data_IF_913834206519
#
_entry.id   IF_913834206519
#
_cell.length_a   1.000
_cell.length_b   1.000
_cell.length_c   1.000
_cell.angle_alpha   90.00
_cell.angle_beta   90.00
_cell.angle_gamma   90.00
#
_symmetry.space_group_name_H-M   'P 1'
#
loop_
_entity.id
_entity.type
_entity.pdbx_description
1 polymer ?
#
# COMPACT_ATOMS: atom_id res chain seq x y z
N UNK A 1 -7.90 14.21 16.31
CA UNK A 1 -8.26 14.03 15.16
C UNK A 1 -7.45 12.72 14.09
N UNK A 2 -5.93 13.21 14.92
CA UNK A 2 -4.98 12.32 13.92
C UNK A 2 -5.23 10.42 14.15
N UNK A 3 -5.49 10.34 15.72
CA UNK A 3 -5.80 8.84 15.16
C UNK A 3 -6.75 8.07 14.88
N UNK A 4 -7.83 9.06 14.43
CA UNK A 4 -9.00 8.43 13.80
C UNK A 4 -8.81 8.52 12.31
N UNK A 5 -7.81 9.28 12.00
CA UNK A 5 -7.20 9.62 10.45
C UNK A 5 -6.07 8.33 10.03
N UNK A 6 -5.42 8.19 11.06
CA UNK A 6 -4.28 7.32 10.68
C UNK A 6 -5.03 5.77 10.83
N UNK A 7 -6.05 5.57 11.78
CA UNK A 7 -7.03 4.08 11.47
C UNK A 7 -7.62 4.19 10.29
N UNK A 8 -8.64 5.16 9.57
CA UNK A 8 -9.03 5.64 8.61
C UNK A 8 -8.09 4.96 6.90
N UNK A 9 -6.57 5.36 7.26
CA UNK A 9 -5.75 5.43 6.18
C UNK A 9 -5.22 3.51 6.57
N UNK A 10 -4.90 3.18 7.62
CA UNK A 10 -4.85 1.85 7.69
C UNK A 10 -6.14 1.04 7.24
N UNK A 11 -7.30 1.24 6.87
CA UNK A 11 -8.58 0.24 6.73
C UNK A 11 -8.32 0.52 5.81
N UNK A 12 -8.55 1.83 5.00
CA UNK A 12 -8.79 1.91 3.68
C UNK A 12 -7.50 1.05 3.38
N UNK A 13 -6.43 1.23 3.00
CA UNK A 13 -5.22 0.49 2.59
C UNK A 13 -5.50 -1.25 2.67
N UNK A 14 -5.98 -1.54 3.97
CA UNK A 14 -6.02 -3.05 4.11
C UNK A 14 -7.11 -3.44 3.33
N UNK A 15 -8.40 -2.75 3.54
CA UNK A 15 -9.26 -3.69 2.82
C UNK A 15 -9.55 -2.70 1.45
N UNK A 16 -9.54 -2.22 0.71
CA UNK A 16 -9.25 -1.57 -0.82
C UNK A 16 -8.67 -2.38 -1.51
N UNK A 17 -7.40 -2.75 -1.39
CA UNK A 17 -6.51 -3.41 -1.99
C UNK A 17 -6.85 -4.95 -2.16
N UNK A 18 -7.74 -5.57 -1.38
CA UNK A 18 -8.26 -6.53 -1.98
C UNK A 18 -9.85 -6.64 -1.98
N UNK A 19 -10.29 -5.63 -2.88
CA UNK A 19 -11.63 -5.55 -3.51
C UNK A 19 -11.30 -6.01 -5.39
N UNK A 20 -10.10 -5.73 -5.82
CA UNK A 20 -9.64 -6.82 -6.45
C UNK A 20 -9.89 -8.05 -6.50
N UNK A 21 -10.07 -8.67 -5.35
CA UNK A 21 -10.43 -10.40 -5.29
C UNK A 21 -11.83 -10.44 -4.62
N UNK A 22 -12.82 -9.58 -5.25
CA UNK A 22 -13.91 -9.73 -5.56
C UNK A 22 -14.72 -10.79 -6.99
N UNK A 23 -15.39 -11.64 -6.97
CA UNK A 23 -15.12 -12.60 -8.03
C UNK A 23 -15.90 -11.54 -9.13
N UNK A 24 -15.05 -12.11 -10.42
CA UNK A 24 -15.16 -11.50 -11.25
C UNK A 24 -16.61 -11.25 -11.68
N UNK A 25 -17.14 -10.11 -11.38
CA UNK A 25 -18.82 -9.48 -12.04
C UNK A 25 -19.20 -8.28 -11.52
N UNK A 26 -19.06 -7.34 -10.68
CA UNK A 26 -19.53 -6.25 -10.58
C UNK A 26 -20.36 -5.83 -11.94
N UNK A 27 -20.15 -6.32 -12.84
CA UNK A 27 -21.10 -6.27 -14.57
C UNK A 27 -20.10 -5.51 -15.15
N UNK A 28 -20.14 -4.56 -16.57
CA UNK A 28 -19.94 -4.02 -17.61
C UNK A 28 -20.65 -2.39 -17.23
N UNK A 29 -20.03 -1.56 -17.48
CA UNK A 29 -20.82 -0.19 -17.61
C UNK A 29 -22.10 -0.34 -18.47
N UNK A 30 -22.24 0.93 -18.48
CA UNK A 30 -22.90 1.14 -20.04
C UNK A 30 -22.22 1.31 -20.93
N UNK A 31 -21.15 1.84 -21.24
CA UNK A 31 -19.65 1.93 -21.94
C UNK A 31 -19.24 1.02 -22.75
N UNK A 32 -19.76 -0.51 -21.98
CA UNK A 32 -18.48 -1.47 -22.11
C UNK A 32 -17.79 -1.90 -21.38
N UNK A 33 -16.87 -0.71 -20.42
CA UNK A 33 -16.04 -0.65 -19.31
C UNK A 33 -16.30 -1.86 -18.53
N UNK A 34 -15.34 -2.83 -17.59
CA UNK A 34 -15.45 -3.40 -16.17
C UNK A 34 -15.92 -2.03 -15.17
N UNK A 35 -16.57 -2.40 -13.95
CA UNK A 35 -17.25 -2.18 -12.74
C UNK A 35 -15.79 -1.68 -12.13
N UNK A 36 -14.87 -3.41 -12.03
CA UNK A 36 -13.88 -3.11 -11.47
C UNK A 36 -12.83 -2.01 -11.83
N UNK A 37 -12.45 -1.75 -12.99
CA UNK A 37 -11.14 -1.19 -13.48
C UNK A 37 -11.82 0.40 -12.70
N UNK A 38 -13.22 0.89 -12.91
CA UNK A 38 -13.41 2.32 -12.24
C UNK A 38 -13.37 1.83 -10.78
N UNK A 39 -13.64 1.02 -9.98
CA UNK A 39 -13.11 1.02 -8.68
C UNK A 39 -11.80 1.38 -8.35
N UNK A 40 -10.71 0.55 -9.66
CA UNK A 40 -9.51 0.52 -8.98
C UNK A 40 -8.50 1.61 -9.74
N UNK A 41 -9.57 3.00 -10.55
CA UNK A 41 -9.10 4.06 -10.63
C UNK A 41 -9.35 4.95 -9.35
N UNK A 42 -10.61 4.81 -8.35
CA UNK A 42 -10.72 5.23 -6.54
C UNK A 42 -9.65 5.08 -6.00
N UNK A 43 -9.18 3.40 -6.16
CA UNK A 43 -8.05 3.09 -4.84
C UNK A 43 -7.36 3.41 -4.49
N UNK A 44 -6.30 4.31 -5.31
CA UNK A 44 -5.21 5.32 -4.60
C UNK A 44 -5.70 6.82 -4.23
N UNK A 45 -7.00 7.12 -5.02
CA UNK A 45 -7.68 8.51 -3.90
C UNK A 45 -7.89 7.71 -2.26
N UNK A 46 -8.46 6.85 -1.91
CA UNK A 46 -9.11 6.16 -0.94
C UNK A 46 -8.45 5.88 0.00
N UNK A 47 -7.48 5.65 -0.19
CA UNK A 47 -5.82 5.61 0.31
C UNK A 47 -5.16 6.96 0.61
N UNK A 48 -4.84 7.56 -0.31
CA UNK A 48 -3.58 8.97 -0.12
C UNK A 48 -4.98 10.30 1.02
N UNK A 49 -6.46 10.01 0.02
CA UNK A 49 -7.28 11.22 1.26
C UNK A 49 -6.66 11.36 3.03
N UNK A 50 -7.50 9.97 3.41
CA UNK A 50 -6.94 9.44 4.85
C UNK A 50 -5.26 9.49 5.16
N UNK A 51 -4.68 9.41 4.15
CA UNK A 51 -2.90 9.62 4.73
C UNK A 51 -2.94 11.09 4.79
N UNK A 52 -3.50 11.80 3.67
CA UNK A 52 -3.12 13.20 3.78
C UNK A 52 -3.51 14.00 4.82
N UNK A 53 -4.87 13.55 5.22
CA UNK A 53 -5.70 14.30 7.09
C UNK A 53 -5.07 13.63 7.67
N UNK A 54 -4.17 12.09 7.57
CA UNK A 54 -3.33 12.07 8.93
C UNK A 54 -2.40 12.87 9.22
N UNK A 55 -1.44 12.93 7.86
CA UNK A 55 -0.20 13.80 7.78
C UNK A 55 -0.95 15.44 8.34
N UNK A 56 -1.58 16.14 7.98
CA UNK A 56 -2.08 17.09 8.01
C UNK A 56 -2.56 17.39 9.62
N UNK A 57 -3.17 16.33 10.21
CA UNK A 57 -3.90 16.47 11.80
C UNK A 57 -2.66 16.32 12.35
N UNK A 58 -0.98 15.86 12.08
CA UNK A 58 -0.21 15.67 12.68
C UNK A 58 0.75 16.86 12.45
N UNK A 59 0.28 18.06 11.52
CA UNK A 59 0.95 19.44 11.32
C UNK A 59 2.98 18.60 10.81
N UNK A 60 2.71 18.11 10.44
CA UNK A 60 3.75 18.05 9.47
C UNK A 60 4.69 18.74 9.03
N UNK A 61 6.10 18.64 9.24
CA UNK A 61 6.76 19.84 8.03
C UNK A 61 6.99 19.36 6.91
N UNK A 62 7.78 20.02 5.86
CA UNK A 62 7.87 20.29 4.23
C UNK A 62 8.09 19.26 3.84
N UNK A 63 9.13 18.69 4.84
CA UNK A 63 9.73 17.39 4.27
C UNK A 63 9.26 16.40 4.10
N UNK A 64 8.31 15.79 4.99
CA UNK A 64 7.03 14.75 4.83
C UNK A 64 6.48 15.20 4.41
N UNK A 65 5.55 16.37 3.72
CA UNK A 65 4.90 16.47 2.27
C UNK A 65 5.78 16.17 1.06
N UNK A 66 6.81 16.62 1.07
CA UNK A 66 7.92 16.16 0.10
C UNK A 66 7.82 14.53 -0.75
N UNK A 67 7.66 13.78 0.62
CA UNK A 67 8.22 12.43 0.41
C UNK A 67 6.78 11.67 0.67
N UNK A 68 5.70 12.25 0.98
CA UNK A 68 4.28 12.12 0.43
C UNK A 68 3.66 12.14 -0.69
N UNK A 69 4.14 13.50 -1.56
CA UNK A 69 3.92 13.97 -2.88
C UNK A 69 4.71 13.12 -3.74
N UNK A 70 5.99 12.68 -3.19
CA UNK A 70 6.81 11.82 -4.48
C UNK A 70 5.98 10.68 -4.08
N UNK A 71 5.70 9.90 -2.76
CA UNK A 71 4.59 8.32 -3.06
C UNK A 71 3.69 8.58 -3.36
N UNK A 72 2.94 9.82 -3.09
CA UNK A 72 1.36 9.84 -4.03
C UNK A 72 1.25 10.00 -5.16
N UNK A 73 2.46 10.41 -6.12
CA UNK A 73 2.77 10.49 -7.40
C UNK A 73 3.10 9.37 -7.94
N UNK A 74 3.68 8.42 -7.68
CA UNK A 74 4.06 7.00 -7.65
C UNK A 74 3.25 6.11 -7.72
N UNK A 75 2.71 6.32 -6.20
CA UNK A 75 1.01 5.46 -6.13
C UNK A 75 0.12 5.27 -6.85
N UNK A 76 -0.04 6.45 -7.38
CA UNK A 76 -1.35 6.79 -8.48
C UNK A 76 -0.97 6.58 -9.71
N UNK A 77 0.14 6.85 -10.35
CA UNK A 77 0.50 6.46 -11.71
C UNK A 77 1.15 5.06 -12.07
N UNK A 78 1.28 4.63 -10.93
CA UNK A 78 1.51 2.76 -10.89
C UNK A 78 0.57 1.83 -11.11
N UNK A 79 -0.46 2.72 -10.12
CA UNK A 79 -1.98 2.10 -10.24
C UNK A 79 -2.67 2.41 -12.03
N UNK A 80 -2.63 3.73 -12.41
CA UNK A 80 -2.96 4.20 -13.75
C UNK A 80 -2.23 3.51 -15.17
N UNK A 81 -0.73 3.09 -14.54
CA UNK A 81 -0.05 2.35 -15.75
C UNK A 81 -0.30 1.16 -15.47
N UNK A 82 -0.76 -0.03 -14.39
CA UNK A 82 -1.52 -1.12 -14.69
C UNK A 82 -2.56 -1.45 -15.07
N UNK A 83 -3.39 -0.36 -14.79
CA UNK A 83 -5.03 -0.07 -15.20
C UNK A 83 -4.75 -0.08 -16.76
N UNK A 84 -4.15 0.93 -17.22
CA UNK A 84 -4.08 0.93 -19.15
C UNK A 84 -3.72 0.10 -19.32
N UNK A 85 -2.33 -0.64 -18.24
CA UNK A 85 -1.43 -1.73 -19.79
C UNK A 85 -2.25 -3.18 -19.69
N UNK A 86 -3.26 -3.60 -18.62
CA UNK A 86 -4.68 -4.06 -18.52
C UNK A 86 -5.41 -4.49 -19.88
N UNK A 87 -6.20 -2.70 -19.30
CA UNK A 87 -7.02 -2.43 -20.66
C UNK A 87 -6.40 -3.05 -22.05
N UNK A 88 -5.21 -2.81 -22.03
CA UNK A 88 -5.07 -2.78 -23.69
C UNK A 88 -4.54 -4.30 -23.53
N UNK A 89 -3.90 -5.11 -22.68
CA UNK A 89 -4.06 -6.29 -22.76
C UNK A 89 -4.79 -7.85 -22.77
N UNK A 90 -6.28 -6.78 -22.49
CA UNK A 90 -7.69 -7.65 -23.08
C UNK A 90 -7.99 -7.46 -24.56
N UNK A 91 -7.42 -6.61 -24.94
CA UNK A 91 -7.42 -6.43 -26.13
C UNK A 91 -6.26 -6.86 -27.07
N UNK A 92 -5.02 -6.79 -26.71
CA UNK A 92 -3.85 -7.41 -27.63
C UNK A 92 -2.89 -8.09 -26.43
N UNK A 93 -2.96 -9.06 -26.21
CA UNK A 93 -2.23 -9.47 -25.16
C UNK A 93 -0.61 -9.64 -25.93
N UNK A 94 0.37 -9.21 -25.04
CA UNK A 94 1.84 -9.35 -25.41
C UNK A 94 2.63 -9.05 -24.41
N UNK A 95 3.93 -9.08 -24.99
CA UNK A 95 4.93 -8.70 -23.85
C UNK A 95 4.82 -7.57 -23.38
N UNK A 96 5.05 -6.53 -24.23
CA UNK A 96 4.82 -4.95 -23.62
C UNK A 96 3.45 -4.61 -22.83
N UNK A 97 2.55 -5.16 -23.02
CA UNK A 97 1.44 -4.95 -22.10
C UNK A 97 1.60 -5.36 -20.70
N UNK A 98 2.13 -6.50 -20.88
CA UNK A 98 2.29 -7.49 -18.90
C UNK A 98 3.90 -6.74 -18.41
N UNK A 99 5.17 -5.98 -19.83
CA UNK A 99 6.01 -5.33 -18.58
C UNK A 99 5.36 -4.35 -18.17
N UNK A 100 4.69 -3.74 -18.69
CA UNK A 100 3.85 -2.55 -18.07
C UNK A 100 2.86 -2.61 -16.76
N UNK A 101 1.84 -4.52 -17.36
CA UNK A 101 1.27 -4.21 -16.04
C UNK A 101 1.53 -4.75 -14.64
N UNK A 102 2.51 -5.81 -14.97
CA UNK A 102 2.61 -6.73 -14.18
C UNK A 102 4.56 -6.34 -13.58
N UNK A 103 5.20 -5.40 -14.50
CA UNK A 103 6.32 -5.25 -13.69
C UNK A 103 6.45 -3.92 -13.51
N UNK A 104 6.68 -3.01 -14.22
CA UNK A 104 7.14 -1.86 -14.31
C UNK A 104 6.06 -0.80 -13.62
N UNK A 105 4.63 -1.28 -13.79
CA UNK A 105 3.52 -0.68 -12.49
C UNK A 105 3.16 -1.34 -11.60
N UNK A 106 3.74 -2.56 -10.93
CA UNK A 106 3.98 -2.98 -9.71
C UNK A 106 4.75 -2.05 -8.85
N UNK A 107 6.20 -2.19 -9.40
CA UNK A 107 7.32 -1.64 -8.66
C UNK A 107 6.88 -0.19 -8.66
N UNK A 108 6.52 0.29 -9.66
CA UNK A 108 6.12 2.08 -9.43
C UNK A 108 5.01 2.13 -8.10
N UNK A 109 4.28 1.66 -8.29
CA UNK A 109 2.75 1.47 -7.11
C UNK A 109 3.98 1.08 -6.35
N UNK A 110 4.34 0.14 -5.76
CA UNK A 110 4.35 -0.05 -4.36
C UNK A 110 5.87 0.42 -4.12
N UNK A 111 7.00 1.19 -5.19
CA UNK A 111 7.56 2.17 -4.28
C UNK A 111 6.95 3.38 -3.66
N UNK A 112 5.51 3.96 -4.63
CA UNK A 112 4.80 4.93 -4.09
C UNK A 112 4.08 4.20 -2.75
N UNK A 113 3.26 3.34 -2.29
CA UNK A 113 3.19 2.89 -1.39
C UNK A 113 4.59 2.89 0.23
N UNK A 114 5.30 2.38 -0.42
CA UNK A 114 6.42 2.46 0.44
C UNK A 114 6.90 3.91 1.22
N UNK A 115 6.71 5.04 0.10
CA UNK A 115 7.19 6.32 0.35
C UNK A 115 5.83 6.76 1.25
N UNK A 116 4.45 6.32 0.86
CA UNK A 116 3.22 6.87 1.70
C UNK A 116 3.36 6.56 3.55
N UNK A 117 4.16 5.20 3.44
CA UNK A 117 4.29 4.52 4.59
C UNK A 117 5.60 5.13 5.63
N UNK A 118 6.54 6.01 4.81
CA UNK A 118 7.75 6.55 5.12
C UNK A 118 7.51 7.67 6.26
N UNK A 119 6.38 8.64 4.31
CA UNK A 119 6.16 9.32 5.49
C UNK A 119 4.83 9.54 6.65
N UNK A 120 3.93 8.64 6.58
CA UNK A 120 3.42 8.39 7.62
C UNK A 120 4.05 7.65 8.76
N UNK A 121 5.15 7.14 8.97
CA UNK A 121 6.10 6.57 9.84
C UNK A 121 6.53 7.52 11.24
N UNK A 122 7.11 8.86 9.57
CA UNK A 122 7.63 10.23 10.13
C UNK A 122 6.44 10.46 11.38
N UNK A 123 5.36 10.90 10.76
CA UNK A 123 4.40 11.51 11.84
C UNK A 123 3.95 10.70 13.16
N UNK A 124 4.41 9.78 13.01
CA UNK A 124 4.15 8.49 14.21
C UNK A 124 4.81 8.99 15.41
N UNK A 125 6.23 10.14 15.00
CA UNK A 125 7.09 9.86 16.23
C UNK A 125 7.05 10.63 17.61
N UNK A 126 7.10 10.84 18.62
CA UNK A 126 6.94 11.34 20.36
C UNK A 126 5.70 11.11 20.13
N UNK A 127 4.61 10.00 19.38
CA UNK A 127 3.07 10.09 19.64
C UNK A 127 3.22 8.50 20.67
N UNK A 128 2.17 8.74 21.47
CA UNK A 128 1.68 7.32 22.28
C UNK A 128 1.38 6.20 21.80
N UNK A 129 1.85 4.89 22.37
CA UNK A 129 1.68 3.77 21.92
C UNK A 129 -0.05 3.75 21.19
N UNK A 130 -0.67 2.64 20.61
CA UNK A 130 -1.88 2.54 20.15
C UNK A 130 -2.60 1.36 20.82
N UNK A 131 -3.77 1.88 20.85
CA UNK A 131 -4.70 0.98 21.69
C UNK A 131 -4.67 -0.46 21.12
N UNK A 132 -5.55 -1.86 21.35
CA UNK A 132 -5.13 -3.18 20.88
C UNK A 132 -5.82 -2.98 19.02
N UNK A 133 -6.91 -2.12 18.94
CA UNK A 133 -7.56 -1.73 17.49
C UNK A 133 -6.19 -1.06 16.58
N UNK A 134 -5.29 -0.25 17.28
CA UNK A 134 -4.28 -0.01 16.20
C UNK A 134 -2.81 -1.07 15.83
N UNK A 135 -2.92 -1.82 16.77
CA UNK A 135 -2.59 -3.20 16.76
C UNK A 135 -2.83 -4.33 15.39
N UNK A 136 -4.10 -4.03 15.32
CA UNK A 136 -4.56 -5.36 14.46
C UNK A 136 -5.01 -4.30 13.21
N UNK A 137 -5.18 -3.17 12.82
CA UNK A 137 -5.51 -2.70 12.26
C UNK A 137 -3.58 -2.49 11.45
N UNK A 138 -2.68 -2.74 12.46
CA UNK A 138 -1.46 -2.10 11.48
C UNK A 138 -0.97 -4.04 11.20
N UNK A 139 -1.48 -4.88 11.99
CA UNK A 139 -1.07 -6.12 10.68
C UNK A 139 -1.83 -6.84 9.86
N UNK A 140 -3.04 -6.13 9.65
CA UNK A 140 -3.45 -6.19 8.50
C UNK A 140 -2.94 -5.49 7.38
N UNK A 141 -2.38 -4.23 7.79
CA UNK A 141 -1.69 -3.14 6.81
C UNK A 141 -0.31 -4.41 6.37
N UNK A 142 0.35 -4.96 7.46
CA UNK A 142 1.52 -5.81 6.70
C UNK A 142 1.11 -6.54 6.22
N UNK A 143 -0.09 -7.75 6.48
CA UNK A 143 -0.49 -8.30 5.50
C UNK A 143 -0.80 -8.49 3.91
N UNK A 144 -1.55 -7.51 3.99
CA UNK A 144 -2.22 -6.36 2.93
C UNK A 144 -0.97 -6.15 2.07
N UNK A 145 0.32 -5.76 2.47
CA UNK A 145 1.47 -5.49 2.29
C UNK A 145 2.25 -6.87 1.17
N UNK A 146 2.36 -7.98 1.69
CA UNK A 146 2.68 -8.84 2.02
C UNK A 146 2.08 -9.91 0.83
N UNK A 147 0.66 -9.92 0.79
CA UNK A 147 -0.41 -10.25 0.24
C UNK A 147 -0.47 -9.79 -1.86
N UNK A 148 0.03 -8.33 -1.30
CA UNK A 148 0.22 -7.69 -2.80
C UNK A 148 1.70 -7.71 -3.41
N UNK A 149 2.50 -8.10 -2.90
CA UNK A 149 3.92 -8.15 -2.85
C UNK A 149 3.81 -10.16 -4.31
N UNK A 150 3.05 -10.03 -3.35
CA UNK A 150 3.29 -11.92 -4.05
C UNK A 150 2.20 -11.47 -5.32
N UNK A 151 1.36 -11.14 -5.55
CA UNK A 151 -0.38 -10.79 -6.44
C UNK A 151 0.58 -9.99 -7.22
N UNK A 152 1.43 -9.25 -6.91
CA UNK A 152 2.50 -8.19 -8.26
C UNK A 152 4.13 -8.85 -8.58
N UNK A 153 4.25 -9.86 -7.92
CA UNK A 153 5.77 -10.39 -8.32
C UNK A 153 6.92 -9.23 -7.58
N UNK A 154 6.80 -8.51 -6.53
CA UNK A 154 7.80 -7.49 -6.29
C UNK A 154 8.30 -8.35 -4.74
N UNK A 155 8.19 -9.52 -4.48
CA UNK A 155 8.39 -9.87 -2.96
C UNK A 155 9.86 -9.43 -2.39
N UNK A 156 10.82 -9.66 -3.49
CA UNK A 156 12.21 -8.88 -3.09
C UNK A 156 12.53 -7.58 -2.36
N UNK A 157 11.57 -6.77 -3.63
CA UNK A 157 11.52 -5.20 -2.64
C UNK A 157 10.63 -5.08 -2.12
N UNK A 158 9.52 -6.15 -1.52
CA UNK A 158 8.39 -5.69 -0.66
C UNK A 158 9.12 -6.27 0.81
N UNK A 159 10.18 -6.99 0.66
CA UNK A 159 11.12 -7.77 1.83
C UNK A 159 12.29 -6.74 2.65
N UNK A 160 12.30 -6.04 1.67
CA UNK A 160 13.46 -5.16 1.50
C UNK A 160 12.63 -3.83 3.12
N UNK A 161 11.86 -3.15 2.03
CA UNK A 161 11.42 -2.37 2.27
C UNK A 161 10.26 -2.71 3.85
N UNK A 162 10.16 -4.15 4.19
CA UNK A 162 9.37 -4.40 5.20
C UNK A 162 10.54 -5.05 6.23
N UNK A 163 11.98 -5.07 5.91
CA UNK A 163 13.15 -5.00 6.87
C UNK A 163 13.29 -4.16 7.21
N UNK A 164 13.57 -2.48 6.65
CA UNK A 164 13.45 -1.17 7.11
C UNK A 164 12.27 -0.87 7.63
N UNK A 165 11.29 -0.96 7.77
CA UNK A 165 10.03 -1.23 8.33
C UNK A 165 10.05 -1.43 9.80
N UNK A 166 10.55 -2.86 10.03
CA UNK A 166 10.53 -3.46 10.93
C UNK A 166 11.69 -3.20 12.08
N UNK A 167 13.00 -2.28 11.33
CA UNK A 167 14.13 -1.84 12.04
C UNK A 167 13.65 -0.37 12.00
N UNK A 168 12.90 0.79 11.51
CA UNK A 168 12.31 1.79 12.36
C UNK A 168 11.46 1.66 13.15
N UNK A 169 10.55 0.11 13.16
CA UNK A 169 9.75 0.12 14.12
C UNK A 169 10.30 -0.33 16.30
N UNK A 170 11.08 -1.16 15.69
CA UNK A 170 12.27 -1.11 17.00
C UNK A 170 12.85 -0.02 17.18
N UNK A 171 13.11 0.64 16.14
CA UNK A 171 13.98 2.17 16.87
C UNK A 171 13.16 2.90 17.66
N UNK A 172 11.60 2.97 17.05
CA UNK A 172 10.43 3.57 17.69
C UNK A 172 9.58 2.69 18.43
N UNK A 173 10.35 1.79 19.23
CA UNK A 173 9.33 0.69 20.10
C UNK A 173 8.70 1.35 21.32
N UNK A 174 9.17 2.34 21.81
CA UNK A 174 8.66 2.77 23.29
C UNK A 174 7.24 3.92 22.70
N UNK A 175 6.84 4.09 21.54
CA UNK A 175 6.12 5.22 20.61
C UNK A 175 4.84 4.66 19.94
N UNK A 176 4.22 5.19 19.39
CA UNK A 176 3.57 4.63 17.94
C UNK A 176 4.00 4.11 17.20
N UNK A 177 5.41 4.34 16.64
CA UNK A 177 6.25 3.96 15.38
C UNK A 177 6.61 1.92 15.60
N UNK A 178 6.22 1.60 17.18
CA UNK A 178 6.15 0.30 17.50
C UNK A 178 5.19 -0.33 16.61
N UNK A 179 4.06 0.44 15.77
CA UNK A 179 3.09 -0.49 15.01
C UNK A 179 3.95 -1.25 13.53
N UNK A 180 4.88 -0.47 12.89
CA UNK A 180 5.74 -1.11 11.90
C UNK A 180 6.49 -2.17 12.14
N UNK A 181 7.11 -2.31 13.58
CA UNK A 181 7.73 -3.25 13.98
C UNK A 181 6.52 -4.82 13.82
N UNK A 182 5.53 -4.31 14.56
CA UNK A 182 4.53 -5.34 14.60
C UNK A 182 3.42 -5.95 13.33
N UNK A 183 3.38 -4.69 12.44
CA UNK A 183 2.80 -4.89 11.33
C UNK A 183 3.45 -5.45 10.17
N UNK A 184 4.85 -5.31 9.85
CA UNK A 184 6.04 -5.57 9.27
C UNK A 184 6.85 -6.67 9.70
N UNK A 185 7.08 -7.33 11.32
CA UNK A 185 7.55 -8.12 10.99
C UNK A 185 6.88 -9.51 10.86
N UNK A 186 5.69 -10.06 10.99
CA UNK A 186 4.82 -11.04 10.29
C UNK A 186 5.08 -11.14 8.33
N UNK A 187 4.73 -9.60 7.78
CA UNK A 187 4.57 -9.66 6.44
C UNK A 187 6.10 -10.05 5.85
N UNK A 188 7.17 -9.81 6.89
CA UNK A 188 8.58 -10.20 6.10
C UNK A 188 8.74 -11.66 6.02
N UNK A 189 8.27 -12.06 7.34
CA UNK A 189 8.14 -13.96 8.01
C UNK A 189 7.63 -14.56 6.21
N UNK A 190 6.16 -13.82 6.09
CA UNK A 190 5.48 -14.50 5.27
C UNK A 190 6.28 -14.55 3.77
N UNK A 191 7.08 -13.16 3.60
CA UNK A 191 7.80 -12.73 2.11
C UNK A 191 9.06 -13.71 2.16
N UNK A 192 9.36 -14.56 3.03
CA UNK A 192 11.01 -14.95 3.51
C UNK A 192 10.08 -16.02 2.58
N UNK A 193 8.82 -16.80 3.84
CA UNK A 193 8.35 -18.44 3.21
C UNK A 193 7.90 -18.18 1.83
N UNK A 194 7.36 -17.44 1.38
CA UNK A 194 6.91 -17.38 -0.13
C UNK A 194 9.04 -17.53 -1.19
N UNK A 195 9.56 -16.40 -0.66
CA UNK A 195 10.54 -16.99 -1.38
C UNK A 195 11.26 -18.21 -1.24
N UNK A 196 11.65 -18.96 -0.12
CA UNK A 196 11.66 -19.87 0.34
C UNK A 196 11.36 -21.25 -0.79
N UNK A 197 10.12 -21.08 -1.15
CA UNK A 197 8.84 -21.85 -1.56
C UNK A 197 8.25 -22.48 -0.74
N UNK A 198 7.81 -21.83 0.54
CA UNK A 198 7.23 -22.87 1.87
C UNK A 198 6.01 -22.09 1.70
N UNK A 199 5.58 -21.78 0.32
CA UNK A 199 3.96 -21.27 0.89
C UNK A 199 3.10 -22.04 -0.08
#
# INVERSE_FOLDING_TARGET
MYGRALASTALAYAVVHHLGLLPSGLGSTVDGTRVADWLDLAIPWLVLIPAALTLQAAQVGRRVWWIFGAGALAYANGHGMHLAANSVGNIDPGPTAHLWDEVVGHYIWYAGVAGLLAALAMSMVGRPRPPVIGYLLTVAVGLTWASNAVGGGTEWFSLAASLVAVWWGWTQRRQLGVVLLVGFAPAAVMLVGTLAGIG
#
